data_IF_708062426228
#
_entry.id   IF_708062426228
#
_cell.length_a   1.000
_cell.length_b   1.000
_cell.length_c   1.000
_cell.angle_alpha   90.00
_cell.angle_beta   90.00
_cell.angle_gamma   90.00
#
_symmetry.space_group_name_H-M   'P 1'
#
loop_
_entity.id
_entity.type
_entity.pdbx_description
1 polymer ?
#
# COMPACT_ATOMS: atom_id res chain seq x y z
N UNK A 1 18.67 46.83 0.26
CA UNK A 1 17.89 46.21 0.54
C UNK A 1 17.94 44.77 1.05
N UNK A 2 16.56 44.52 1.22
CA UNK A 2 16.77 42.95 2.35
C UNK A 2 15.99 41.72 1.13
N UNK A 3 15.39 42.43 0.10
CA UNK A 3 14.37 42.02 -0.71
C UNK A 3 15.60 41.87 -2.13
N UNK A 4 16.53 42.40 -1.75
CA UNK A 4 18.02 41.99 -2.78
C UNK A 4 18.85 40.84 -2.35
N UNK A 5 18.68 40.42 -1.52
CA UNK A 5 19.46 39.11 -0.55
C UNK A 5 19.37 37.66 -0.83
N UNK A 6 19.42 36.96 -1.98
CA UNK A 6 18.62 36.00 -2.24
C UNK A 6 18.49 35.05 -1.45
N UNK A 7 19.14 34.58 -0.18
CA UNK A 7 19.89 34.50 1.26
C UNK A 7 18.32 34.52 2.07
N UNK A 8 18.04 35.77 2.02
CA UNK A 8 16.97 36.21 2.85
C UNK A 8 15.62 35.80 1.90
N UNK A 9 15.64 35.81 1.03
CA UNK A 9 14.28 35.73 0.06
C UNK A 9 14.32 34.22 0.00
N UNK A 10 15.05 33.34 -0.25
CA UNK A 10 14.70 31.64 0.15
C UNK A 10 14.47 31.46 1.03
N UNK A 11 14.95 32.05 2.31
CA UNK A 11 14.63 31.23 3.40
C UNK A 11 12.95 32.09 3.92
N UNK A 12 12.79 33.39 3.13
CA UNK A 12 11.46 33.69 3.67
C UNK A 12 10.51 32.95 2.42
N UNK A 13 11.16 32.66 1.52
CA UNK A 13 9.76 31.82 0.71
C UNK A 13 9.61 30.27 1.22
N UNK A 14 10.34 29.62 1.84
CA UNK A 14 9.78 28.88 2.67
C UNK A 14 8.80 28.81 3.42
N UNK A 15 8.07 30.11 4.06
CA UNK A 15 6.81 29.84 4.37
C UNK A 15 6.53 30.90 3.74
N UNK A 16 6.76 31.68 3.11
CA UNK A 16 5.64 32.57 2.01
C UNK A 16 6.25 32.61 0.43
N UNK A 17 5.07 31.79 -0.31
CA UNK A 17 4.75 31.64 -1.33
C UNK A 17 5.03 33.14 -2.13
N UNK A 18 4.49 34.05 -1.66
CA UNK A 18 4.97 35.23 -2.09
C UNK A 18 5.99 36.32 -1.98
N UNK A 19 6.73 35.72 -1.71
CA UNK A 19 8.14 36.60 -1.14
C UNK A 19 8.71 36.33 -1.99
N UNK A 20 8.64 35.83 -3.04
CA UNK A 20 9.51 36.08 -4.55
C UNK A 20 8.72 36.91 -5.37
N UNK A 21 7.82 37.79 -5.15
CA UNK A 21 6.57 38.22 -5.56
C UNK A 21 7.70 40.15 -5.34
N UNK A 22 8.60 39.77 -3.92
CA UNK A 22 8.70 41.26 -3.59
C UNK A 22 10.36 41.13 -3.88
N UNK A 23 11.12 39.90 -3.98
CA UNK A 23 12.45 40.10 -4.71
C UNK A 23 12.88 40.63 -6.25
N UNK A 24 14.26 41.44 -5.85
CA UNK A 24 14.55 42.39 -7.30
C UNK A 24 14.14 41.12 -8.39
N UNK A 25 13.80 42.54 -9.68
CA UNK A 25 13.54 42.00 -11.06
C UNK A 25 15.19 40.95 -11.33
N UNK A 26 16.04 40.95 -11.02
CA UNK A 26 16.85 39.98 -11.44
C UNK A 26 16.86 38.60 -10.50
N UNK A 27 16.25 38.62 -9.64
CA UNK A 27 16.25 37.89 -8.86
C UNK A 27 14.99 36.81 -9.41
N UNK A 28 14.27 37.36 -9.37
CA UNK A 28 12.66 36.91 -10.18
C UNK A 28 13.25 36.39 -11.45
N UNK A 29 14.22 36.84 -12.03
CA UNK A 29 14.43 36.35 -13.76
C UNK A 29 15.74 34.97 -13.13
N UNK A 30 16.32 35.22 -12.73
CA UNK A 30 17.15 33.95 -12.42
C UNK A 30 16.43 32.94 -12.37
N UNK A 31 16.67 32.11 -13.13
CA UNK A 31 16.25 30.11 -13.66
C UNK A 31 16.87 29.53 -12.50
N UNK A 32 17.97 29.64 -11.96
CA UNK A 32 18.49 28.62 -10.54
C UNK A 32 18.27 28.51 -9.67
N UNK A 33 17.78 30.33 -9.51
CA UNK A 33 17.37 30.62 -8.02
C UNK A 33 15.85 30.74 -7.60
N UNK A 34 14.83 31.01 -9.22
CA UNK A 34 13.44 30.56 -8.78
C UNK A 34 13.32 29.48 -8.89
N UNK A 35 14.22 28.29 -9.84
CA UNK A 35 13.79 26.84 -9.30
C UNK A 35 14.44 26.47 -7.62
N UNK A 36 15.20 27.12 -7.18
CA UNK A 36 15.49 26.90 -5.75
C UNK A 36 14.60 27.21 -4.93
N UNK A 37 13.99 28.19 -5.50
CA UNK A 37 12.18 28.95 -4.58
C UNK A 37 11.59 27.88 -4.90
N UNK A 38 10.94 27.41 -5.70
CA UNK A 38 9.73 26.55 -6.54
C UNK A 38 9.85 25.25 -5.37
N UNK A 39 10.95 24.73 -5.96
CA UNK A 39 11.00 23.76 -5.07
C UNK A 39 10.59 23.29 -3.47
N UNK A 40 10.74 24.53 -2.81
CA UNK A 40 10.73 24.40 -1.29
C UNK A 40 8.82 24.76 -1.41
N UNK A 41 8.83 25.79 -2.18
CA UNK A 41 7.23 25.60 -1.89
C UNK A 41 6.42 26.08 -3.43
N UNK A 42 6.09 25.73 -4.36
CA UNK A 42 5.18 25.49 -5.74
C UNK A 42 4.46 26.77 -5.56
N UNK A 43 3.85 27.32 -4.96
CA UNK A 43 3.16 28.30 -5.31
C UNK A 43 3.70 29.58 -5.28
N UNK A 44 5.21 30.17 -5.31
CA UNK A 44 6.09 31.13 -5.98
C UNK A 44 6.00 31.13 -6.97
N UNK A 45 6.05 30.45 -8.21
CA UNK A 45 6.14 30.09 -9.90
C UNK A 45 5.40 31.69 -10.15
N UNK A 46 4.41 31.70 -9.56
CA UNK A 46 3.25 33.06 -10.06
C UNK A 46 3.91 34.22 -9.98
N UNK A 47 4.88 34.46 -9.14
CA UNK A 47 5.84 35.38 -8.88
C UNK A 47 7.24 35.63 -9.94
N UNK A 48 7.25 34.31 -10.19
CA UNK A 48 8.79 34.41 -11.17
C UNK A 48 8.00 35.34 -12.74
N UNK A 49 9.13 35.19 -13.54
CA UNK A 49 9.53 35.93 -14.22
C UNK A 49 8.29 35.03 -15.72
N UNK A 50 7.69 35.78 -16.69
CA UNK A 50 7.24 35.41 -17.94
C UNK A 50 7.59 33.97 -18.02
N UNK A 51 9.09 33.98 -18.50
CA UNK A 51 9.61 33.36 -19.61
C UNK A 51 9.96 31.94 -19.00
N UNK A 52 10.40 32.32 -17.43
CA UNK A 52 10.27 31.04 -16.45
C UNK A 52 9.14 30.58 -16.00
N UNK A 53 7.76 30.64 -16.32
CA UNK A 53 6.73 30.48 -15.93
C UNK A 53 5.86 29.12 -17.28
N UNK A 54 6.90 29.69 -18.22
CA UNK A 54 7.27 28.94 -19.56
C UNK A 54 8.37 27.75 -19.80
N UNK A 55 9.10 28.01 -18.57
CA UNK A 55 10.06 26.75 -19.16
C UNK A 55 9.66 25.84 -17.91
N UNK A 56 9.56 24.63 -18.82
CA UNK A 56 9.36 23.49 -18.22
C UNK A 56 9.78 22.58 -17.13
N UNK A 57 11.29 23.01 -16.99
CA UNK A 57 11.62 22.34 -15.58
C UNK A 57 11.31 23.09 -14.40
N UNK A 58 11.53 24.87 -14.58
CA UNK A 58 10.94 25.48 -13.58
C UNK A 58 9.66 24.55 -13.06
N UNK A 59 8.77 24.95 -13.90
CA UNK A 59 7.29 24.44 -13.93
C UNK A 59 7.08 23.33 -13.06
N UNK A 60 7.90 22.65 -13.61
CA UNK A 60 7.57 20.16 -13.10
C UNK A 60 8.48 20.47 -11.52
N UNK A 61 9.20 21.56 -11.39
CA UNK A 61 9.79 21.30 -10.13
C UNK A 61 9.13 22.28 -9.02
N UNK A 62 8.30 22.64 -9.52
CA UNK A 62 6.75 23.98 -8.95
C UNK A 62 5.82 22.58 -8.10
N UNK A 63 5.43 21.82 -9.60
CA UNK A 63 4.42 21.01 -9.74
C UNK A 63 4.75 19.97 -8.48
N UNK A 64 5.38 19.18 -8.74
CA UNK A 64 5.83 18.07 -7.93
C UNK A 64 5.85 18.48 -6.27
N UNK A 65 6.13 19.71 -6.01
CA UNK A 65 6.03 20.38 -4.32
C UNK A 65 4.52 20.58 -3.99
N UNK A 66 3.98 21.32 -4.78
CA UNK A 66 2.75 21.33 -4.90
C UNK A 66 1.92 21.49 -6.51
N UNK A 67 0.89 20.20 -6.66
CA UNK A 67 0.45 20.27 -7.88
C UNK A 67 -0.42 21.41 -8.32
N UNK A 68 -0.93 22.45 -7.35
CA UNK A 68 -1.42 23.26 -7.95
C UNK A 68 -0.75 24.66 -8.67
N UNK A 69 0.70 24.30 -8.70
CA UNK A 69 1.34 25.30 -9.02
C UNK A 69 1.37 25.23 -10.63
N UNK A 70 0.26 24.32 -11.15
CA UNK A 70 -0.06 23.86 -13.07
C UNK A 70 -0.81 25.29 -13.47
N UNK A 71 -1.54 25.52 -12.30
CA UNK A 71 -2.53 26.82 -12.78
C UNK A 71 -1.83 28.14 -13.01
N UNK A 72 -0.54 28.24 -13.18
CA UNK A 72 0.21 29.22 -13.03
C UNK A 72 1.62 28.90 -14.13
N UNK A 73 1.57 28.42 -14.66
CA UNK A 73 2.52 28.01 -15.76
C UNK A 73 1.67 28.68 -16.92
N UNK A 74 2.92 29.11 -18.12
CA UNK A 74 2.31 29.72 -19.21
C UNK A 74 1.22 28.84 -19.86
N UNK A 75 0.42 29.44 -20.62
CA UNK A 75 -1.14 29.13 -21.44
C UNK A 75 -0.32 28.43 -22.54
N UNK A 76 0.52 28.38 -23.28
CA UNK A 76 0.98 27.62 -24.17
C UNK A 76 2.12 26.19 -23.40
N UNK A 77 2.49 26.23 -22.06
CA UNK A 77 3.01 25.16 -21.50
C UNK A 77 1.74 24.03 -21.20
N UNK A 78 0.86 24.73 -20.36
CA UNK A 78 -0.32 24.15 -19.76
C UNK A 78 -1.38 23.33 -21.25
N UNK A 79 -1.20 23.82 -22.56
CA UNK A 79 -1.71 23.56 -23.96
C UNK A 79 -0.84 22.39 -24.03
N UNK A 80 0.20 22.09 -24.03
CA UNK A 80 0.86 20.74 -24.06
C UNK A 80 0.91 19.71 -23.66
N UNK A 81 0.30 18.68 -24.63
CA UNK A 81 0.04 17.33 -23.95
C UNK A 81 1.12 16.30 -23.37
N UNK A 82 2.19 16.54 -23.73
CA UNK A 82 3.76 15.64 -23.35
C UNK A 82 4.15 16.68 -22.32
N UNK A 83 3.80 17.64 -21.80
CA UNK A 83 4.07 18.57 -20.40
C UNK A 83 2.78 18.33 -19.53
N UNK A 84 1.89 17.94 -19.80
CA UNK A 84 1.02 17.70 -18.74
C UNK A 84 0.86 16.44 -18.58
N UNK A 85 1.41 15.73 -19.49
CA UNK A 85 1.49 14.02 -18.84
C UNK A 85 2.72 13.59 -17.63
N UNK A 86 3.85 15.33 -17.86
CA UNK A 86 4.42 14.44 -16.89
C UNK A 86 4.72 15.51 -15.85
N UNK A 87 3.46 16.28 -15.44
CA UNK A 87 3.27 16.72 -14.62
C UNK A 87 2.13 15.98 -13.61
N UNK A 88 1.14 15.19 -14.54
CA UNK A 88 0.54 14.60 -13.63
C UNK A 88 1.05 13.02 -12.92
N UNK A 89 2.33 12.61 -14.03
CA UNK A 89 2.93 11.21 -13.91
C UNK A 89 3.91 11.96 -12.50
N UNK A 90 4.18 12.78 -12.09
CA UNK A 90 5.15 13.48 -11.03
C UNK A 90 3.96 13.77 -9.80
N UNK A 91 2.75 14.28 -9.67
CA UNK A 91 1.79 14.22 -9.04
C UNK A 91 0.30 14.03 -9.81
N UNK A 92 -0.30 13.15 -9.53
CA UNK A 92 -1.13 13.03 -9.99
C UNK A 92 -2.85 14.42 -10.06
N UNK A 93 -2.55 14.68 -8.72
CA UNK A 93 -3.26 15.72 -8.63
C UNK A 93 -3.17 16.87 -9.25
N UNK A 94 -2.53 17.20 -9.44
CA UNK A 94 -2.54 18.19 -10.87
C UNK A 94 -3.06 17.89 -11.92
N UNK A 95 -3.85 16.92 -12.33
CA UNK A 95 -5.15 16.81 -13.05
C UNK A 95 -5.99 17.80 -12.83
N UNK A 96 -6.37 18.26 -11.25
CA UNK A 96 -7.66 19.32 -11.18
C UNK A 96 -7.07 20.92 -11.58
N UNK A 97 -5.91 20.96 -12.26
CA UNK A 97 -5.07 22.31 -12.29
C UNK A 97 -5.00 22.32 -13.98
N UNK A 98 -5.14 21.24 -14.69
CA UNK A 98 -5.16 21.22 -16.29
C UNK A 98 -5.85 21.71 -16.78
N UNK A 99 -5.69 22.14 -17.84
CA UNK A 99 -6.49 22.49 -19.25
C UNK A 99 -7.84 21.62 -19.61
N UNK A 100 -9.44 21.57 -19.71
CA UNK A 100 -10.29 20.84 -19.46
C UNK A 100 -9.57 19.91 -20.72
N UNK A 101 -9.53 19.90 -21.70
CA UNK A 101 -9.21 19.59 -23.24
C UNK A 101 -8.11 17.96 -22.01
N UNK A 102 -7.44 18.39 -21.37
CA UNK A 102 -6.96 17.56 -21.07
C UNK A 102 -7.10 16.86 -20.17
N UNK A 103 -8.39 16.58 -19.01
CA UNK A 103 -9.39 16.33 -18.60
C UNK A 103 -9.99 15.15 -19.13
N UNK A 104 -10.03 15.42 -20.60
CA UNK A 104 -10.66 14.19 -21.21
C UNK A 104 -9.94 13.55 -21.89
N UNK A 105 -8.55 13.63 -22.50
CA UNK A 105 -7.28 12.82 -22.88
C UNK A 105 -7.23 10.95 -21.94
N UNK A 106 -7.51 10.70 -22.65
CA UNK A 106 -7.71 9.09 -21.95
C UNK A 106 -6.24 8.64 -20.91
N UNK A 107 -4.70 9.36 -22.43
CA UNK A 107 -3.57 8.57 -21.51
C UNK A 107 -3.47 9.51 -20.18
N UNK A 108 -3.49 11.07 -20.64
CA UNK A 108 -2.75 11.85 -19.24
C UNK A 108 -3.77 11.56 -18.11
N UNK A 109 -5.44 11.26 -17.97
CA UNK A 109 -6.21 10.71 -16.97
C UNK A 109 -5.58 9.56 -16.44
N UNK A 110 -4.65 8.39 -17.18
CA UNK A 110 -5.00 7.53 -16.65
C UNK A 110 -3.47 7.49 -15.70
N UNK A 111 -2.53 8.03 -16.28
CA UNK A 111 -1.03 8.52 -16.08
C UNK A 111 -1.81 8.78 -14.76
N UNK A 112 -2.48 9.89 -14.43
CA UNK A 112 -2.87 10.70 -13.31
C UNK A 112 -3.44 9.86 -12.04
N UNK A 113 -4.26 9.06 -12.27
CA UNK A 113 -5.02 7.86 -11.56
C UNK A 113 -4.16 7.05 -10.99
N UNK A 114 -3.01 6.33 -12.04
CA UNK A 114 -1.79 5.67 -12.16
C UNK A 114 -0.77 6.02 -10.92
N UNK A 115 -1.02 7.41 -10.92
CA UNK A 115 -0.35 8.04 -10.10
C UNK A 115 -0.93 8.00 -8.53
N UNK A 116 -2.33 8.94 -8.37
CA UNK A 116 -2.78 8.65 -7.33
C UNK A 116 -4.25 8.99 -7.91
N UNK A 117 -4.75 7.63 -6.88
CA UNK A 117 -5.86 7.04 -7.78
C UNK A 117 -7.48 8.29 -7.41
N UNK A 118 -7.59 9.05 -6.34
CA UNK A 118 -8.09 9.97 -6.04
C UNK A 118 -8.56 11.16 -7.42
N UNK A 119 -7.34 11.32 -8.13
CA UNK A 119 -7.04 12.08 -9.55
C UNK A 119 -8.41 11.85 -10.53
N UNK A 120 -9.13 10.68 -10.38
CA UNK A 120 -10.56 10.33 -11.04
C UNK A 120 -11.45 11.61 -10.90
N UNK A 121 -11.49 11.99 -9.83
CA UNK A 121 -12.26 13.03 -9.08
C UNK A 121 -12.28 14.37 -10.09
N UNK A 122 -11.28 14.57 -10.93
CA UNK A 122 -11.06 15.58 -12.00
C UNK A 122 -11.25 15.37 -13.49
N UNK A 123 -11.33 13.83 -13.51
CA UNK A 123 -11.86 13.58 -14.96
C UNK A 123 -13.15 14.11 -15.40
N UNK A 124 -12.81 13.94 -16.98
CA UNK A 124 -14.11 14.26 -17.05
C UNK A 124 -15.26 13.25 -17.29
N UNK A 125 -16.36 13.72 -16.90
CA UNK A 125 -17.77 12.54 -16.59
C UNK A 125 -17.27 11.44 -17.32
N UNK A 126 -17.12 11.30 -18.73
CA UNK A 126 -16.93 10.28 -19.70
C UNK A 126 -15.86 9.46 -19.49
N UNK A 127 -14.90 9.84 -18.72
CA UNK A 127 -14.09 9.00 -18.39
C UNK A 127 -13.95 8.27 -16.93
N UNK A 128 -14.90 9.14 -15.85
CA UNK A 128 -15.22 8.78 -14.74
C UNK A 128 -16.57 7.25 -14.85
N UNK A 129 -16.84 7.21 -16.09
CA UNK A 129 -18.03 6.22 -16.68
C UNK A 129 -17.10 5.42 -17.27
N UNK A 130 -15.80 5.37 -17.70
CA UNK A 130 -15.00 4.48 -18.40
C UNK A 130 -14.28 3.13 -17.34
N UNK A 131 -14.56 2.16 -17.51
CA UNK A 131 -14.34 0.73 -16.52
C UNK A 131 -12.98 0.82 -16.85
N UNK A 132 -11.71 0.84 -17.83
CA UNK A 132 -10.82 0.76 -17.73
C UNK A 132 -9.97 1.83 -16.17
N UNK A 133 -10.80 3.15 -16.42
CA UNK A 133 -9.54 4.21 -15.98
C UNK A 133 -10.23 4.02 -14.48
N UNK A 134 -11.75 3.76 -14.11
CA UNK A 134 -11.70 3.26 -12.83
C UNK A 134 -11.77 2.23 -11.98
N UNK A 135 -11.39 0.99 -12.94
CA UNK A 135 -10.69 0.19 -12.35
C UNK A 135 -9.15 0.50 -11.76
N UNK A 136 -8.27 1.06 -12.91
CA UNK A 136 -6.85 1.36 -12.24
C UNK A 136 -6.49 2.62 -11.31
N UNK A 137 -8.07 3.40 -11.02
CA UNK A 137 -7.99 4.36 -9.91
C UNK A 137 -8.18 3.75 -8.73
N UNK A 138 -9.66 2.49 -8.79
CA UNK A 138 -9.71 1.85 -7.55
C UNK A 138 -8.48 0.74 -7.46
N UNK A 139 -8.13 0.45 -8.27
CA UNK A 139 -6.51 -0.56 -7.85
C UNK A 139 -5.54 0.30 -6.75
N UNK A 140 -5.52 1.70 -7.42
CA UNK A 140 -4.48 2.77 -6.55
C UNK A 140 -4.81 3.10 -5.42
N UNK A 141 -6.34 3.27 -5.06
CA UNK A 141 -6.98 3.70 -4.12
C UNK A 141 -8.17 3.79 -3.90
N UNK A 142 -8.75 2.90 -3.10
CA UNK A 142 -10.18 2.84 -2.81
C UNK A 142 -11.60 3.78 -2.76
N UNK A 143 -10.69 5.00 -2.66
CA UNK A 143 -11.50 6.40 -2.12
C UNK A 143 -11.87 6.54 -3.50
N UNK A 144 -11.26 6.06 -4.36
CA UNK A 144 -11.42 6.54 -6.12
C UNK A 144 -12.66 5.80 -6.45
N UNK A 145 -13.47 5.06 -5.82
CA UNK A 145 -14.59 4.60 -5.66
C UNK A 145 -15.91 5.68 -6.13
N UNK A 146 -15.52 6.55 -4.91
CA UNK A 146 -16.73 7.98 -4.76
C UNK A 146 -16.74 8.92 -6.40
N UNK A 147 -15.73 8.63 -7.08
CA UNK A 147 -15.09 9.47 -8.15
C UNK A 147 -15.76 8.47 -9.17
N UNK A 148 -16.24 7.07 -9.47
CA UNK A 148 -16.51 6.54 -10.44
C UNK A 148 -18.21 6.42 -10.50
N UNK A 149 -18.55 6.68 -12.20
CA UNK A 149 -19.68 6.92 -12.26
C UNK A 149 -20.95 5.68 -11.48
N UNK A 150 -22.02 6.49 -11.13
CA UNK A 150 -23.28 5.67 -10.55
C UNK A 150 -23.32 4.31 -11.18
N UNK A 151 -23.16 4.31 -12.70
CA UNK A 151 -23.86 3.38 -13.36
C UNK A 151 -23.13 1.78 -13.52
N UNK A 152 -21.66 2.13 -12.88
CA UNK A 152 -20.72 1.40 -12.58
C UNK A 152 -20.45 0.14 -11.87
N UNK A 153 -21.51 0.88 -10.78
CA UNK A 153 -21.89 0.31 -9.72
C UNK A 153 -23.62 -0.23 -9.81
N UNK A 154 -24.09 -0.45 -10.78
CA UNK A 154 -25.28 -1.13 -10.88
C UNK A 154 -24.65 -2.46 -11.63
N UNK A 155 -23.20 -2.60 -12.25
CA UNK A 155 -22.50 -3.91 -13.48
C UNK A 155 -21.47 -4.93 -12.63
N UNK A 156 -22.72 -5.32 -12.08
CA UNK A 156 -22.04 -7.32 -11.11
C UNK A 156 -20.72 -7.38 -11.72
N UNK A 157 -20.41 -7.55 -12.61
CA UNK A 157 -18.86 -7.99 -13.18
C UNK A 157 -18.02 -6.43 -13.07
N UNK A 158 -18.10 -5.45 -12.90
CA UNK A 158 -17.76 -4.60 -12.99
C UNK A 158 -17.07 -4.57 -11.01
N UNK A 159 -18.10 -4.10 -10.30
CA UNK A 159 -17.82 -4.59 -8.43
C UNK A 159 -17.22 -5.46 -8.83
N UNK A 160 -17.30 -6.83 -9.12
CA UNK A 160 -16.18 -8.08 -8.98
C UNK A 160 -14.86 -8.04 -9.44
N UNK A 161 -14.63 -7.30 -10.49
CA UNK A 161 -13.15 -7.05 -10.63
C UNK A 161 -13.01 -5.59 -10.36
N UNK A 162 -13.21 -5.27 -9.55
CA UNK A 162 -13.12 -3.81 -8.81
C UNK A 162 -12.51 -4.96 -7.34
N UNK A 163 -13.64 -5.65 -6.89
CA UNK A 163 -13.15 -6.19 -5.37
C UNK A 163 -12.04 -7.00 -5.42
N UNK A 164 -11.55 -7.36 -6.54
CA UNK A 164 -10.44 -8.14 -6.86
C UNK A 164 -9.19 -7.58 -6.97
N UNK A 165 -9.19 -6.07 -7.26
CA UNK A 165 -8.34 -5.46 -6.88
C UNK A 165 -7.90 -4.78 -5.73
N UNK A 166 -9.02 -4.32 -4.98
CA UNK A 166 -9.30 -3.87 -3.64
C UNK A 166 -10.79 -3.93 -2.90
N UNK A 167 -10.51 -4.54 -2.24
CA UNK A 167 -12.11 -5.40 -1.56
C UNK A 167 -12.65 -4.01 -0.98
N UNK A 168 -12.09 -2.67 -0.53
CA UNK A 168 -12.46 -1.88 0.64
C UNK A 168 -13.92 -1.52 -0.66
N UNK A 169 -14.05 -1.52 -1.74
CA UNK A 169 -15.08 -0.83 -3.01
C UNK A 169 -16.12 -1.58 -2.39
N UNK A 170 -16.75 -2.79 -2.10
CA UNK A 170 -17.71 -2.98 -1.15
C UNK A 170 -18.58 -2.00 -0.27
N UNK A 171 -17.35 -0.78 0.70
CA UNK A 171 -18.16 0.29 1.48
C UNK A 171 -18.81 1.28 0.38
N UNK A 172 -18.85 0.80 -1.34
CA UNK A 172 -19.81 1.67 -2.34
C UNK A 172 -20.70 0.74 -2.79
N UNK A 173 -20.41 -0.83 -2.54
CA UNK A 173 -21.40 -1.49 -3.39
C UNK A 173 -22.85 -1.41 -2.72
N UNK A 174 -23.74 -1.24 -3.74
CA UNK A 174 -24.95 -1.13 -3.16
C UNK A 174 -25.48 -2.46 -2.36
N UNK A 175 -25.85 -2.12 -0.91
CA UNK A 175 -26.20 -3.12 0.27
C UNK A 175 -27.71 -4.11 -0.31
N UNK A 176 -27.92 -4.13 -1.18
CA UNK A 176 -28.85 -5.44 -1.93
C UNK A 176 -27.80 -6.44 -3.03
N UNK A 177 -27.15 -5.56 -3.52
CA UNK A 177 -25.73 -6.55 -3.94
C UNK A 177 -25.07 -7.53 -2.92
N UNK A 178 -24.54 -6.54 -1.96
CA UNK A 178 -23.81 -7.21 -0.48
C UNK A 178 -24.38 -7.90 0.07
N UNK A 179 -26.21 -8.13 0.15
CA UNK A 179 -27.12 -8.86 0.80
C UNK A 179 -27.36 -10.22 -0.05
N UNK A 180 -26.71 -10.24 -1.02
CA UNK A 180 -26.27 -11.39 -2.49
C UNK A 180 -25.48 -12.56 -1.80
N UNK A 181 -26.02 -13.93 -0.98
CA UNK A 181 -24.81 -14.61 -1.09
C UNK A 181 -24.20 -15.30 -2.38
N UNK A 182 -24.66 -15.02 -3.43
CA UNK A 182 -23.59 -15.68 -4.35
C UNK A 182 -22.98 -14.67 -4.95
N UNK A 183 -23.07 -13.56 -5.02
CA UNK A 183 -22.18 -12.32 -4.99
C UNK A 183 -20.78 -12.26 -4.16
N UNK A 184 -21.95 -12.51 -2.57
CA UNK A 184 -20.55 -12.56 -1.66
C UNK A 184 -19.74 -13.53 -1.95
N UNK A 185 -19.30 -14.78 -1.92
CA UNK A 185 -19.28 -15.70 -2.36
C UNK A 185 -18.18 -15.34 -3.47
N UNK A 186 -18.61 -15.36 -4.87
CA UNK A 186 -17.64 -14.74 -5.67
C UNK A 186 -16.69 -13.74 -5.79
N UNK A 187 -17.07 -12.49 -4.93
CA UNK A 187 -16.35 -11.70 -3.94
C UNK A 187 -15.14 -12.22 -3.14
N UNK A 188 -15.84 -12.85 -2.25
CA UNK A 188 -13.93 -13.79 -1.56
C UNK A 188 -13.38 -14.66 -2.51
N UNK A 189 -14.32 -14.89 -3.26
CA UNK A 189 -13.01 -16.12 -3.95
C UNK A 189 -12.33 -15.26 -5.14
N UNK A 190 -12.65 -14.21 -5.22
CA UNK A 190 -11.62 -13.29 -6.03
C UNK A 190 -10.58 -12.55 -5.46
N UNK A 191 -11.21 -12.00 -3.97
CA UNK A 191 -10.62 -11.54 -2.76
C UNK A 191 -10.97 -11.78 -1.40
N UNK A 192 -10.10 -12.95 -0.67
CA UNK A 192 -10.83 -13.28 0.84
C UNK A 192 -10.95 -12.22 1.83
N UNK A 193 -10.39 -11.03 1.76
CA UNK A 193 -10.54 -9.87 2.62
C UNK A 193 -11.93 -9.17 2.04
N UNK A 194 -12.70 -9.45 1.23
CA UNK A 194 -14.02 -9.12 1.12
C UNK A 194 -14.66 -9.65 2.13
N UNK A 195 -14.50 -10.79 2.91
CA UNK A 195 -15.51 -10.86 3.90
C UNK A 195 -15.66 -9.86 5.51
N UNK A 196 -14.27 -9.38 5.17
CA UNK A 196 -14.47 -7.93 6.64
C UNK A 196 -15.89 -6.89 6.32
N UNK A 197 -16.63 -7.05 4.57
CA UNK A 197 -17.28 -6.08 4.52
C UNK A 197 -19.11 -7.01 4.22
N UNK A 198 -18.85 -8.12 4.46
CA UNK A 198 -19.99 -9.06 4.23
C UNK A 198 -20.49 -8.92 5.91
N UNK A 199 -21.90 -8.77 5.58
CA UNK A 199 -23.01 -8.53 7.12
C UNK A 199 -22.59 -9.83 7.49
N UNK A 200 -23.27 -9.88 9.25
CA UNK A 200 -22.95 -10.66 10.08
C UNK A 200 -23.09 -11.70 9.85
N UNK A 201 -24.48 -11.97 9.39
CA UNK A 201 -25.16 -13.62 8.48
C UNK A 201 -23.84 -14.08 7.69
N UNK A 202 -23.06 -13.96 7.18
CA UNK A 202 -22.30 -14.45 6.00
C UNK A 202 -20.96 -14.57 6.77
N UNK A 203 -20.97 -13.92 8.14
CA UNK A 203 -19.09 -14.68 9.07
C UNK A 203 -19.83 -16.04 10.23
N UNK A 204 -21.16 -16.22 9.74
CA UNK A 204 -22.05 -17.70 10.30
C UNK A 204 -21.32 -18.13 9.03
N UNK A 205 -21.82 -18.29 7.33
CA UNK A 205 -21.42 -18.97 6.78
C UNK A 205 -20.43 -19.64 6.38
N UNK A 206 -20.12 -20.92 6.46
CA UNK A 206 -18.94 -22.11 6.92
C UNK A 206 -18.30 -21.96 5.30
N UNK A 207 -19.34 -22.07 4.28
CA UNK A 207 -18.66 -22.31 2.80
C UNK A 207 -17.84 -21.01 2.74
N UNK A 208 -18.59 -19.66 2.86
CA UNK A 208 -18.01 -18.74 2.34
C UNK A 208 -16.70 -18.49 3.17
N UNK A 209 -17.11 -18.30 4.53
CA UNK A 209 -15.75 -18.80 5.44
C UNK A 209 -14.49 -19.28 5.10
N UNK A 210 -14.89 -20.67 4.76
CA UNK A 210 -13.54 -21.03 4.67
C UNK A 210 -13.04 -21.17 3.16
N UNK A 211 -13.92 -20.02 2.35
CA UNK A 211 -13.38 -20.15 1.15
C UNK A 211 -12.52 -18.66 1.15
N UNK A 212 -12.94 -18.14 2.37
CA UNK A 212 -12.01 -16.66 2.49
C UNK A 212 -10.76 -17.15 2.86
N UNK A 213 -10.58 -17.89 4.22
CA UNK A 213 -9.72 -18.39 4.40
C UNK A 213 -8.73 -19.32 3.70
N UNK A 214 -9.39 -19.96 2.72
CA UNK A 214 -8.50 -20.84 1.63
C UNK A 214 -8.03 -20.04 0.74
N UNK A 215 -8.43 -18.44 0.76
CA UNK A 215 -7.51 -17.20 -0.50
C UNK A 215 -7.05 -16.32 0.69
N UNK A 216 -7.07 -16.27 1.89
CA UNK A 216 -5.95 -16.02 2.73
C UNK A 216 -6.48 -16.04 4.17
N UNK A 217 -5.50 -16.46 5.03
CA UNK A 217 -5.68 -16.97 6.43
C UNK A 217 -5.88 -16.31 7.48
N UNK A 218 -5.44 -14.76 6.82
CA UNK A 218 -6.06 -13.98 8.07
C UNK A 218 -7.51 -13.86 8.09
N UNK A 219 -8.28 -13.79 7.04
CA UNK A 219 -9.75 -13.91 7.22
C UNK A 219 -10.48 -14.42 8.54
N UNK A 220 -9.55 -15.59 8.92
CA UNK A 220 -10.02 -15.43 10.59
C UNK A 220 -10.15 -14.74 11.56
N UNK A 221 -9.88 -13.23 11.51
CA UNK A 221 -9.61 -12.33 12.28
C UNK A 221 -11.44 -11.63 12.55
N UNK A 222 -11.96 -11.99 11.11
CA UNK A 222 -13.46 -11.28 10.55
C UNK A 222 -14.24 -12.36 10.79
N UNK A 223 -14.18 -13.49 11.10
CA UNK A 223 -15.18 -14.52 11.83
C UNK A 223 -15.40 -14.34 13.56
N UNK A 224 -16.71 -15.53 13.69
CA UNK A 224 -17.25 -15.41 15.01
C UNK A 224 -16.77 -16.24 15.83
N UNK A 225 -16.64 -16.42 17.31
CA UNK A 225 -16.04 -16.88 17.96
C UNK A 225 -16.03 -18.47 17.88
N UNK A 226 -17.07 -18.64 17.38
CA UNK A 226 -17.51 -19.80 17.49
C UNK A 226 -16.59 -20.64 16.25
N UNK A 227 -16.66 -20.56 15.21
CA UNK A 227 -15.64 -20.18 13.61
C UNK A 227 -14.06 -20.40 14.82
N UNK A 228 -13.91 -19.25 15.59
CA UNK A 228 -12.63 -19.37 16.00
C UNK A 228 -11.82 -20.24 16.95
N UNK A 229 -12.97 -21.26 17.62
CA UNK A 229 -12.49 -22.25 18.38
C UNK A 229 -12.55 -23.56 17.25
N UNK A 230 -13.28 -23.70 16.52
CA UNK A 230 -13.11 -24.90 15.30
C UNK A 230 -11.76 -24.82 14.85
N UNK A 231 -11.47 -26.55 15.32
CA UNK A 231 -9.89 -26.83 14.88
C UNK A 231 -10.28 -26.65 13.05
N UNK A 232 -11.35 -26.92 12.64
CA UNK A 232 -10.82 -27.09 11.02
C UNK A 232 -10.28 -26.17 10.33
N UNK A 233 -11.57 -24.89 10.81
CA UNK A 233 -10.95 -23.74 10.16
C UNK A 233 -10.07 -22.94 10.43
N UNK A 234 -9.34 -23.09 11.70
CA UNK A 234 -8.21 -22.82 12.34
C UNK A 234 -7.07 -23.45 11.72
N UNK A 235 -7.07 -24.85 11.65
CA UNK A 235 -6.12 -25.75 11.01
C UNK A 235 -6.01 -24.90 9.58
N UNK A 236 -6.87 -24.87 8.62
CA UNK A 236 -6.95 -24.54 7.10
C UNK A 236 -6.19 -23.01 7.20
N UNK A 237 -7.05 -22.04 8.23
CA UNK A 237 -6.31 -20.74 8.22
C UNK A 237 -4.46 -21.03 7.97
N UNK A 238 -3.85 -21.60 9.26
CA UNK A 238 -2.61 -21.69 9.26
C UNK A 238 -2.02 -22.26 8.74
N UNK A 239 -2.91 -23.29 7.85
CA UNK A 239 -1.92 -24.17 6.84
C UNK A 239 -1.35 -23.29 5.12
N UNK A 240 -2.62 -22.00 5.33
CA UNK A 240 -2.55 -20.81 4.02
C UNK A 240 -1.41 -19.54 5.09
N UNK A 241 -1.87 -19.04 6.07
CA UNK A 241 -0.78 -18.14 6.34
C UNK A 241 -0.64 -18.30 7.67
N UNK A 242 0.73 -18.30 8.41
CA UNK A 242 1.21 -18.21 9.81
C UNK A 242 0.59 -17.28 10.32
N UNK A 243 0.66 -16.19 9.57
CA UNK A 243 0.23 -14.90 9.92
C UNK A 243 -1.54 -14.61 10.88
N UNK A 244 -2.33 -15.89 10.97
CA UNK A 244 -3.45 -16.30 11.19
C UNK A 244 -3.39 -16.62 12.79
N UNK A 245 -1.83 -16.19 12.93
CA UNK A 245 -1.56 -17.46 14.43
C UNK A 245 -2.01 -16.33 15.50
N UNK A 246 -1.98 -15.13 15.43
CA UNK A 246 -2.48 -14.03 17.07
C UNK A 246 -4.39 -14.02 16.63
N UNK A 247 -4.63 -14.75 16.00
CA UNK A 247 -6.58 -14.71 15.79
C UNK A 247 -6.88 -15.66 16.27
N UNK A 248 -6.01 -16.85 17.03
CA UNK A 248 -6.71 -18.13 17.38
C UNK A 248 -7.33 -17.79 18.75
N UNK A 249 -8.52 -18.55 18.96
CA UNK A 249 -8.95 -18.24 20.95
C UNK A 249 -8.26 -18.49 21.64
N UNK A 250 -8.34 -18.30 22.39
CA UNK A 250 -7.05 -18.48 24.00
C UNK A 250 -6.83 -19.66 24.50
N UNK A 251 -8.56 -20.55 24.33
CA UNK A 251 -8.54 -22.21 24.72
C UNK A 251 -7.43 -22.55 23.87
N UNK A 252 -7.26 -22.16 22.43
CA UNK A 252 -6.61 -23.25 21.62
C UNK A 252 -4.64 -22.66 21.84
N UNK A 253 -4.95 -21.27 22.41
CA UNK A 253 -3.24 -20.91 22.96
C UNK A 253 -2.99 -21.90 24.40
N UNK A 254 -3.84 -22.27 24.50
CA UNK A 254 -3.51 -23.17 25.89
C UNK A 254 -3.43 -25.04 25.70
N UNK A 255 -4.01 -25.19 24.38
CA UNK A 255 -3.72 -26.48 24.14
C UNK A 255 -2.38 -26.59 23.57
N UNK A 256 -1.62 -27.57 24.32
CA UNK A 256 -0.38 -27.75 23.83
C UNK A 256 -0.59 -28.81 22.90
N UNK A 257 -1.37 -29.86 22.72
CA UNK A 257 -1.31 -31.08 22.17
C UNK A 257 -1.50 -29.76 20.52
N UNK A 258 -2.54 -28.97 20.24
CA UNK A 258 -3.50 -28.43 19.84
C UNK A 258 -1.29 -27.30 18.95
N UNK A 259 -0.91 -26.82 19.82
CA UNK A 259 0.33 -26.03 19.56
C UNK A 259 1.36 -27.16 18.81
N UNK A 260 1.27 -27.97 19.45
CA UNK A 260 2.24 -29.05 18.22
C UNK A 260 1.78 -29.58 17.08
N UNK A 261 0.96 -29.61 17.22
CA UNK A 261 0.05 -30.09 15.59
C UNK A 261 0.18 -28.72 14.42
N UNK A 262 0.02 -27.35 15.20
CA UNK A 262 0.03 -26.27 14.63
C UNK A 262 1.63 -26.06 13.96
N UNK A 263 2.63 -25.97 15.05
CA UNK A 263 4.02 -26.07 14.58
C UNK A 263 4.75 -27.20 13.94
N UNK A 264 3.82 -28.39 13.29
CA UNK A 264 4.58 -29.35 12.35
C UNK A 264 3.54 -29.38 11.05
N UNK A 265 2.80 -28.11 11.16
CA UNK A 265 1.76 -28.09 10.03
C UNK A 265 2.35 -26.80 9.38
N UNK A 266 3.29 -25.80 10.27
CA UNK A 266 3.48 -24.55 10.01
C UNK A 266 4.73 -24.75 9.45
N UNK A 267 5.75 -25.48 9.85
CA UNK A 267 7.39 -26.20 9.75
C UNK A 267 7.51 -27.25 9.54
N UNK A 268 6.76 -27.81 8.47
CA UNK A 268 6.81 -29.46 7.73
C UNK A 268 8.24 -30.31 8.04
N UNK A 269 9.59 -29.45 8.11
CA UNK A 269 10.75 -30.27 7.78
C UNK A 269 11.49 -30.24 8.95
N UNK A 270 11.02 -30.48 10.10
CA UNK A 270 11.96 -30.50 11.47
C UNK A 270 12.21 -32.47 11.28
N UNK A 271 11.13 -33.05 10.36
CA UNK A 271 11.87 -35.04 11.27
C UNK A 271 11.73 -35.46 9.74
N UNK A 272 12.32 -35.51 8.86
CA UNK A 272 12.84 -36.15 7.60
C UNK A 272 14.02 -35.91 7.47
N UNK A 273 15.23 -35.29 8.24
CA UNK A 273 16.89 -35.17 7.72
C UNK A 273 17.31 -36.12 9.08
N UNK A 274 16.56 -37.14 9.49
CA UNK A 274 17.39 -38.28 10.03
C UNK A 274 18.01 -39.01 9.44
N UNK A 275 17.51 -39.15 8.07
CA UNK A 275 18.15 -40.13 6.82
C UNK A 275 18.08 -39.77 6.01
N UNK A 276 19.09 -39.70 5.27
CA UNK A 276 19.97 -40.16 3.70
C UNK A 276 20.60 -38.57 3.31
N UNK A 277 21.54 -38.55 3.69
CA UNK A 277 23.06 -38.05 2.77
C UNK A 277 22.68 -37.02 1.63
N UNK A 278 23.03 -35.86 1.21
CA UNK A 278 23.45 -35.05 0.61
C UNK A 278 23.69 -34.45 -0.72
N UNK A 279 23.32 -33.66 -1.26
CA UNK A 279 23.62 -32.45 -2.23
C UNK A 279 23.78 -31.30 -2.50
N UNK A 280 24.94 -30.52 -2.81
CA UNK A 280 25.60 -28.80 -2.15
C UNK A 280 24.01 -27.97 -3.34
N UNK A 281 23.17 -28.85 -3.85
CA UNK A 281 22.06 -27.44 -4.02
C UNK A 281 20.91 -27.82 -3.49
N UNK A 282 20.41 -28.54 -2.84
CA UNK A 282 19.83 -28.30 -1.26
C UNK A 282 19.96 -26.92 -0.40
N UNK A 283 21.53 -26.52 -0.39
CA UNK A 283 22.24 -25.59 1.00
C UNK A 283 21.62 -24.67 0.37
N UNK A 284 21.38 -24.09 -1.00
CA UNK A 284 21.10 -22.85 -1.17
C UNK A 284 19.24 -22.60 -1.10
N UNK A 285 18.91 -23.23 -1.30
CA UNK A 285 17.43 -23.63 -1.21
C UNK A 285 16.59 -23.78 0.59
N UNK A 286 17.41 -24.30 1.44
CA UNK A 286 17.33 -24.35 2.82
C UNK A 286 17.86 -22.89 3.58
N UNK A 287 18.61 -22.01 3.05
CA UNK A 287 18.78 -20.87 3.66
C UNK A 287 18.21 -19.76 3.21
N UNK A 288 16.86 -19.35 2.16
CA UNK A 288 15.85 -19.24 2.28
C UNK A 288 14.54 -19.87 2.92
N UNK A 289 14.27 -21.40 3.51
CA UNK A 289 13.17 -21.48 3.84
C UNK A 289 13.59 -21.79 5.62
N UNK A 290 15.00 -21.77 5.89
CA UNK A 290 15.07 -21.73 7.28
C UNK A 290 15.03 -20.43 7.83
N UNK A 291 15.05 -19.12 6.99
CA UNK A 291 15.46 -17.76 7.27
C UNK A 291 13.56 -17.55 7.74
N UNK A 292 12.75 -18.12 6.84
CA UNK A 292 11.27 -17.78 7.05
C UNK A 292 10.79 -18.87 8.37
N UNK A 293 11.29 -20.03 8.30
CA UNK A 293 10.93 -20.76 9.54
C UNK A 293 11.09 -20.31 11.03
N UNK A 294 12.90 -19.77 11.11
CA UNK A 294 13.35 -19.11 11.95
C UNK A 294 12.61 -17.80 12.66
N UNK A 295 12.20 -17.05 11.73
CA UNK A 295 11.29 -15.91 11.95
C UNK A 295 10.17 -16.35 12.29
N UNK A 296 8.91 -17.37 12.09
CA UNK A 296 7.75 -18.22 12.24
C UNK A 296 7.62 -19.09 13.97
N UNK A 297 8.51 -19.45 13.69
CA UNK A 297 9.31 -19.93 15.19
C UNK A 297 9.37 -18.87 16.17
N UNK A 298 10.25 -17.96 15.77
CA UNK A 298 10.61 -16.69 16.92
C UNK A 298 9.38 -16.15 16.98
N UNK A 299 8.07 -15.79 16.31
CA UNK A 299 7.20 -14.88 16.16
C UNK A 299 6.02 -15.83 17.25
N UNK A 300 6.04 -17.76 17.14
CA UNK A 300 5.23 -18.20 18.46
C UNK A 300 5.89 -18.00 19.55
N UNK A 301 7.28 -18.23 19.41
CA UNK A 301 7.69 -18.05 20.95
C UNK A 301 7.94 -16.40 21.28
N UNK A 302 7.50 -15.22 20.72
CA UNK A 302 7.64 -13.99 21.20
C UNK A 302 6.28 -14.05 21.38
N UNK A 303 5.06 -14.31 21.05
CA UNK A 303 3.47 -13.89 20.98
C UNK A 303 2.92 -14.96 22.31
N UNK A 304 3.93 -16.06 23.33
CA UNK A 304 3.74 -16.60 23.62
C UNK A 304 4.97 -17.46 24.47
N UNK A 305 5.71 -16.68 25.40
CA UNK A 305 6.77 -17.50 25.66
C UNK A 305 7.07 -18.43 26.97
N UNK A 306 5.63 -18.82 27.54
CA UNK A 306 4.98 -19.30 28.32
C UNK A 306 5.22 -20.80 27.51
N UNK A 307 4.71 -21.11 26.48
CA UNK A 307 3.86 -21.88 25.77
C UNK A 307 5.34 -23.01 24.98
N UNK A 308 6.58 -22.29 24.86
CA UNK A 308 8.03 -23.00 24.39
C UNK A 308 8.23 -23.34 26.00
N UNK A 309 8.35 -22.67 27.32
CA UNK A 309 9.30 -23.09 28.30
C UNK A 309 8.95 -24.48 28.78
N UNK A 310 8.09 -25.20 28.04
CA UNK A 310 8.22 -26.53 28.34
C UNK A 310 8.13 -27.36 27.07
N UNK A 311 8.92 -27.09 25.95
CA UNK A 311 9.61 -27.59 25.40
C UNK A 311 11.34 -27.76 25.08
N UNK A 312 10.90 -29.59 24.86
CA UNK A 312 12.42 -30.38 25.76
C UNK A 312 13.41 -29.79 25.50
N UNK A 313 14.76 -29.78 25.60
CA UNK A 313 16.08 -29.62 25.46
C UNK A 313 16.37 -30.37 24.11
N UNK A 314 15.82 -31.00 23.52
CA UNK A 314 16.13 -32.49 22.36
C UNK A 314 15.67 -31.85 21.27
N UNK A 315 14.72 -30.22 20.85
CA UNK A 315 14.82 -28.94 20.09
C UNK A 315 16.29 -28.29 20.01
N UNK A 316 16.56 -28.03 20.80
CA UNK A 316 18.06 -27.19 20.97
C UNK A 316 19.33 -27.71 19.53
N UNK A 317 19.52 -27.12 18.89
CA UNK A 317 20.16 -27.78 17.59
C UNK A 317 21.52 -27.94 18.27
N UNK A 318 22.64 -28.95 18.02
CA UNK A 318 23.74 -28.74 18.75
C UNK A 318 24.81 -27.94 17.54
N UNK A 319 25.72 -27.02 18.41
CA UNK A 319 26.70 -26.39 17.72
C UNK A 319 26.97 -25.75 16.34
N UNK A 320 27.76 -23.98 16.31
CA UNK A 320 28.74 -23.68 16.45
C UNK A 320 28.95 -22.55 16.64
N UNK A 321 29.52 -21.91 16.95
CA UNK A 321 31.03 -21.07 17.11
C UNK A 321 30.30 -19.82 18.13
N UNK A 322 31.25 -20.04 19.19
CA UNK A 322 31.35 -18.96 20.21
C UNK A 322 32.69 -18.09 19.69
N UNK A 323 31.99 -16.67 19.23
CA UNK A 323 32.98 -15.99 18.68
C UNK A 323 33.15 -15.09 20.03
N UNK A 324 34.05 -15.06 21.10
CA UNK A 324 34.42 -14.71 21.82
C UNK A 324 34.50 -12.76 21.34
N UNK A 325 33.87 -12.03 21.96
CA UNK A 325 34.11 -10.54 21.91
C UNK A 325 34.10 -10.41 23.68
N UNK A 326 35.42 -10.49 24.40
CA UNK A 326 35.79 -10.20 25.11
C UNK A 326 35.81 -8.34 25.25
N UNK A 327 35.20 -7.66 26.04
CA UNK A 327 34.94 -6.37 26.08
C UNK A 327 36.40 -5.33 26.91
N UNK A 328 37.18 -5.19 26.10
CA UNK A 328 38.19 -4.50 26.99
C UNK A 328 37.52 -3.72 27.67
N UNK A 329 37.76 -3.90 29.26
CA UNK A 329 37.74 -2.55 29.52
C UNK A 329 39.04 -2.42 31.20
N UNK A 330 40.05 -1.57 30.43
CA UNK A 330 41.23 -0.82 31.34
C UNK A 330 41.90 -1.31 32.80
N UNK A 331 43.05 -1.48 32.54
CA UNK A 331 43.96 -0.94 33.80
C UNK A 331 44.32 -1.71 35.04
N UNK A 332 45.35 -2.05 35.19
CA UNK A 332 46.28 -1.30 36.14
C UNK A 332 47.39 -2.58 36.59
N UNK A 333 48.52 -1.61 36.22
CA UNK A 333 49.93 -1.98 37.19
C UNK A 333 50.81 -3.26 36.65
#
# INVERSE_FOLDING_TARGET
DLWQDPSFVLKAAETLGTALGRASDELRQDRSFVTSVVKRNGMALPFAAAHLRNDREVVLAAVQNRPEALRHASEELRGQRDFVLAAVERNGASLAYAPQQMRHDLEVVLAAVQNDGVALAYAAAQLQCNREVSLAAIARNASAAFAAAPELWQDREFVLEAVRRNSEVLLHTPDEMRADRAFMLEAVERNGDALRYAGDDFLEDEELVLTAIQSDGTALRYVGDVMRRDRQFVLAALGRNAMALPYLADELWRDRAFLLEVARLVCPNHRSQQTTTTTQQQQQNNKQITTNCDLEHAEVARLNPDALLQVDEDLVCPNHGTASNKQQTANNK
#
